data_IF_137917191293
#
_entry.id   IF_137917191293
#
_cell.length_a   1.000
_cell.length_b   1.000
_cell.length_c   1.000
_cell.angle_alpha   90.00
_cell.angle_beta   90.00
_cell.angle_gamma   90.00
#
_symmetry.space_group_name_H-M   'P 1'
#
loop_
_entity.id
_entity.type
_entity.pdbx_description
1 polymer ?
#
# COMPACT_ATOMS: atom_id res chain seq x y z
N UNK A 1 -58.41 2.21 -3.17
CA UNK A 1 -57.66 1.74 -2.03
C UNK A 1 -56.41 1.29 -2.66
N UNK A 2 -56.26 0.72 -3.14
CA UNK A 2 -54.78 -0.28 -3.77
C UNK A 2 -53.94 0.72 -4.29
N UNK A 3 -54.45 1.39 -5.45
CA UNK A 3 -53.58 2.30 -5.92
C UNK A 3 -52.65 3.34 -5.17
N UNK A 4 -53.43 4.12 -4.29
CA UNK A 4 -53.00 4.52 -3.00
C UNK A 4 -51.59 4.08 -2.36
N UNK A 5 -51.57 3.12 -2.14
CA UNK A 5 -50.77 2.09 -1.17
C UNK A 5 -49.82 1.58 -2.30
N UNK A 6 -49.66 1.62 -3.78
CA UNK A 6 -48.36 1.07 -4.66
C UNK A 6 -47.88 2.45 -4.68
N UNK A 7 -48.40 3.66 -4.42
CA UNK A 7 -48.06 5.00 -5.23
C UNK A 7 -47.29 5.14 -3.66
N UNK A 8 -47.79 5.55 -2.05
CA UNK A 8 -46.76 5.55 -1.34
C UNK A 8 -45.42 4.74 -1.04
N UNK A 9 -45.90 3.04 -1.50
CA UNK A 9 -44.25 2.53 -1.35
C UNK A 9 -43.30 2.70 -2.68
N UNK A 10 -43.66 3.47 -4.10
CA UNK A 10 -43.05 3.98 -4.47
C UNK A 10 -42.19 5.13 -4.29
N UNK A 11 -42.81 5.96 -3.59
CA UNK A 11 -42.64 7.39 -3.06
C UNK A 11 -41.55 6.56 -1.95
N UNK A 12 -42.18 5.70 -1.22
CA UNK A 12 -41.03 5.78 -0.14
C UNK A 12 -39.60 5.04 -0.43
N UNK A 13 -39.57 3.83 -1.91
CA UNK A 13 -38.43 3.83 -2.57
C UNK A 13 -37.69 4.88 -3.10
N UNK A 14 -38.23 5.79 -3.49
CA UNK A 14 -38.02 7.29 -4.24
C UNK A 14 -36.63 7.86 -3.11
N UNK A 15 -37.48 8.04 -2.12
CA UNK A 15 -36.93 8.75 -0.60
C UNK A 15 -35.38 7.77 -0.18
N UNK A 16 -36.17 6.58 -0.24
CA UNK A 16 -34.86 5.44 0.04
C UNK A 16 -33.92 6.04 -0.80
N UNK A 17 -33.96 5.85 -1.92
CA UNK A 17 -32.97 5.79 -3.52
C UNK A 17 -32.38 7.52 -3.35
N UNK A 18 -33.20 8.69 -2.77
CA UNK A 18 -32.53 9.86 -2.84
C UNK A 18 -31.44 9.96 -1.82
N UNK A 19 -32.17 9.56 -0.56
CA UNK A 19 -30.95 9.89 0.77
C UNK A 19 -29.84 8.64 0.36
N UNK A 20 -29.44 7.64 0.06
CA UNK A 20 -28.97 6.91 -0.60
C UNK A 20 -27.68 7.68 -1.42
N UNK A 21 -28.29 7.79 -2.20
CA UNK A 21 -27.49 9.17 -3.57
C UNK A 21 -27.09 10.36 -2.95
N UNK A 22 -27.63 11.16 -1.96
CA UNK A 22 -27.10 12.20 -0.90
C UNK A 22 -26.32 11.57 -0.06
N UNK A 23 -26.13 10.53 0.69
CA UNK A 23 -25.10 10.19 1.08
C UNK A 23 -23.67 9.49 0.21
N UNK A 24 -23.77 9.08 -0.78
CA UNK A 24 -22.56 8.89 -1.55
C UNK A 24 -22.35 9.89 -1.90
N UNK A 25 -22.95 11.09 -2.77
CA UNK A 25 -21.80 12.28 -2.81
C UNK A 25 -21.70 13.03 -1.83
N UNK A 26 -22.09 12.97 -0.88
CA UNK A 26 -21.66 13.83 0.14
C UNK A 26 -20.22 12.74 0.54
N UNK A 27 -20.27 11.43 0.51
CA UNK A 27 -19.32 10.91 0.87
C UNK A 27 -17.96 11.39 0.07
N UNK A 28 -18.55 10.94 -1.53
CA UNK A 28 -17.62 11.40 -2.39
C UNK A 28 -16.57 12.36 -2.59
N UNK A 29 -17.94 13.48 -1.83
CA UNK A 29 -17.33 15.29 -1.93
C UNK A 29 -16.19 15.16 -0.71
N UNK A 30 -16.52 14.16 0.65
CA UNK A 30 -15.48 14.62 1.65
C UNK A 30 -14.16 13.76 1.41
N UNK A 31 -14.35 12.68 1.13
CA UNK A 31 -13.46 12.27 0.11
C UNK A 31 -12.45 12.50 -0.71
N UNK A 32 -12.96 13.58 -1.91
CA UNK A 32 -12.01 14.30 -2.84
C UNK A 32 -11.60 15.69 -2.54
N UNK A 33 -12.28 16.30 -1.15
CA UNK A 33 -11.68 17.48 -0.51
C UNK A 33 -10.70 17.45 0.39
N UNK A 34 -10.95 15.96 1.29
CA UNK A 34 -10.02 15.70 2.45
C UNK A 34 -8.34 16.25 1.36
N UNK A 35 -7.60 16.48 2.60
CA UNK A 35 -5.91 16.49 2.83
C UNK A 35 -5.50 15.95 3.18
N UNK A 36 -5.21 14.88 2.78
CA UNK A 36 -4.40 13.76 3.22
C UNK A 36 -2.78 14.43 3.61
N UNK A 37 -1.97 13.65 5.11
CA UNK A 37 -1.10 14.66 5.40
C UNK A 37 -1.27 16.26 5.86
N UNK A 38 -2.48 16.63 6.18
CA UNK A 38 -2.24 18.58 6.37
C UNK A 38 -3.42 18.60 7.95
N UNK A 39 -3.56 17.38 8.49
CA UNK A 39 -4.07 17.48 9.75
C UNK A 39 -3.48 18.88 10.23
N UNK A 40 -2.55 19.07 11.04
CA UNK A 40 -2.03 19.94 11.49
C UNK A 40 -1.90 21.52 11.07
N UNK A 41 -1.81 21.60 9.54
CA UNK A 41 -1.86 22.86 9.00
C UNK A 41 -3.01 24.21 9.36
N UNK A 42 -2.09 24.83 10.06
CA UNK A 42 -3.22 26.18 10.38
C UNK A 42 -3.31 27.36 9.22
N UNK A 43 -4.29 27.72 8.85
CA UNK A 43 -4.21 29.01 8.34
C UNK A 43 -3.87 29.99 8.73
N UNK A 44 -3.07 30.25 7.66
CA UNK A 44 -2.00 31.53 8.05
C UNK A 44 -2.31 33.08 6.85
N UNK A 45 -1.90 34.27 7.41
CA UNK A 45 -2.22 35.11 6.43
C UNK A 45 -0.51 35.80 6.17
N UNK A 46 -0.19 36.04 5.38
CA UNK A 46 0.79 36.19 4.38
C UNK A 46 1.17 37.60 3.73
N UNK A 47 1.95 38.74 3.47
CA UNK A 47 1.56 39.69 3.44
C UNK A 47 2.47 39.51 1.95
N UNK A 48 2.06 39.79 0.66
CA UNK A 48 3.18 39.67 -0.42
C UNK A 48 3.39 41.13 -0.58
N UNK A 49 4.63 41.37 -1.81
CA UNK A 49 5.86 42.27 -1.60
C UNK A 49 4.81 43.94 -2.19
N UNK A 50 3.99 43.37 -2.65
CA UNK A 50 2.96 44.27 -2.31
C UNK A 50 1.84 44.84 -1.26
N UNK A 51 1.94 44.40 -0.59
CA UNK A 51 1.72 44.48 0.42
C UNK A 51 -0.23 44.07 0.78
N UNK A 52 -0.48 43.23 -0.34
CA UNK A 52 -1.82 42.17 0.18
C UNK A 52 -1.53 40.84 0.78
N UNK A 53 -2.92 40.58 1.97
CA UNK A 53 -2.76 39.80 2.71
C UNK A 53 -3.38 38.65 1.51
N UNK A 54 -2.68 37.89 2.22
CA UNK A 54 -2.92 36.43 0.99
C UNK A 54 -2.87 35.10 2.43
N UNK A 55 -4.30 33.94 2.10
CA UNK A 55 -4.38 33.17 2.91
C UNK A 55 -3.45 32.17 2.50
N UNK A 56 -2.39 31.68 3.48
CA UNK A 56 -1.90 30.32 3.08
C UNK A 56 -1.68 29.37 4.38
N UNK A 57 -1.07 28.35 4.21
CA UNK A 57 -0.72 27.64 5.27
C UNK A 57 0.84 27.50 5.41
N UNK A 58 1.49 27.17 7.06
CA UNK A 58 3.43 26.89 6.78
C UNK A 58 2.95 25.53 6.98
N UNK A 59 4.57 24.56 6.34
CA UNK A 59 4.74 23.23 6.89
C UNK A 59 5.92 23.17 7.79
N UNK A 60 6.58 22.12 8.19
CA UNK A 60 7.59 21.81 8.61
C UNK A 60 8.38 22.83 8.05
N UNK A 61 9.30 23.13 9.15
CA UNK A 61 11.21 23.76 8.65
C UNK A 61 12.06 23.21 9.27
N UNK A 62 13.15 22.68 8.44
CA UNK A 62 13.99 22.27 8.91
C UNK A 62 14.73 21.34 7.56
N UNK A 63 16.73 21.22 8.14
CA UNK A 63 16.65 20.39 7.02
C UNK A 63 16.75 18.99 7.41
N UNK A 64 16.24 18.29 6.53
CA UNK A 64 16.39 17.03 6.95
C UNK A 64 17.42 16.01 5.54
N UNK A 65 17.72 14.68 5.91
CA UNK A 65 17.97 14.14 4.92
C UNK A 65 17.00 14.01 3.92
N UNK A 66 17.16 14.23 2.17
CA UNK A 66 16.01 14.05 1.34
C UNK A 66 15.26 12.99 1.82
N UNK A 67 15.85 11.94 1.48
CA UNK A 67 14.74 10.51 1.32
C UNK A 67 14.16 10.05 2.86
N UNK A 68 14.96 9.64 3.65
CA UNK A 68 14.38 9.19 4.91
C UNK A 68 13.50 10.40 5.79
N UNK A 69 13.79 11.68 5.22
CA UNK A 69 12.93 12.36 6.01
C UNK A 69 12.00 12.54 5.21
N UNK A 70 11.73 12.55 3.88
CA UNK A 70 10.44 12.23 3.39
C UNK A 70 9.63 11.20 3.28
N UNK A 71 10.28 10.04 3.68
CA UNK A 71 9.55 8.55 4.04
C UNK A 71 8.80 9.06 5.91
N UNK A 72 9.64 9.48 6.46
CA UNK A 72 9.38 10.21 7.74
C UNK A 72 8.01 10.88 7.72
N UNK A 73 7.98 11.83 6.89
CA UNK A 73 6.93 12.49 6.67
C UNK A 73 5.19 12.01 5.90
N UNK A 74 5.72 10.69 5.27
CA UNK A 74 4.52 10.66 4.15
C UNK A 74 4.28 8.77 4.88
N UNK A 75 5.06 8.03 5.13
CA UNK A 75 4.95 6.54 5.96
C UNK A 75 4.23 6.70 6.93
N UNK A 76 4.83 7.57 7.67
CA UNK A 76 4.71 7.64 9.43
C UNK A 76 5.29 7.19 10.44
N UNK A 77 4.75 7.34 11.41
CA UNK A 77 6.01 6.56 12.99
C UNK A 77 6.24 5.14 12.78
N UNK A 78 7.47 4.75 12.91
CA UNK A 78 7.54 3.38 12.48
C UNK A 78 6.39 2.25 13.40
N UNK A 79 6.09 2.65 14.54
CA UNK A 79 4.53 2.26 15.56
C UNK A 79 3.86 1.29 14.87
N UNK A 80 3.07 2.67 13.51
CA UNK A 80 2.36 2.87 12.98
C UNK A 80 2.49 1.80 11.67
N UNK A 81 3.69 1.78 11.33
CA UNK A 81 3.83 0.76 10.25
C UNK A 81 3.81 -0.60 10.77
N UNK A 82 4.72 -1.03 11.49
CA UNK A 82 4.58 -2.23 12.56
C UNK A 82 3.02 -2.96 12.38
N UNK A 83 2.58 -2.00 13.20
CA UNK A 83 0.99 -2.27 13.55
C UNK A 83 0.10 -2.53 12.31
N UNK A 84 0.49 -1.88 10.91
CA UNK A 84 0.04 -2.19 9.71
C UNK A 84 0.52 -3.72 9.14
N UNK A 85 1.44 -3.41 9.05
CA UNK A 85 2.11 -4.94 8.54
C UNK A 85 1.83 -6.03 9.58
N UNK A 86 1.54 -6.46 10.90
CA UNK A 86 1.38 -7.25 11.36
C UNK A 86 0.33 -8.37 11.46
N UNK A 87 -0.30 -7.99 10.25
CA UNK A 87 -1.55 -9.08 9.68
C UNK A 87 -1.21 -9.87 8.95
N UNK A 88 -0.04 -9.50 8.24
CA UNK A 88 1.15 -10.35 7.36
C UNK A 88 1.89 -11.49 8.36
N UNK A 89 1.98 -11.43 9.79
CA UNK A 89 2.96 -11.93 10.53
C UNK A 89 2.80 -13.94 9.89
N UNK A 90 1.39 -13.63 10.42
CA UNK A 90 1.26 -15.22 10.47
C UNK A 90 0.78 -15.98 9.38
N UNK A 91 0.62 -15.86 8.06
CA UNK A 91 0.57 -15.93 6.90
C UNK A 91 2.07 -15.94 6.97
N UNK A 92 3.27 -15.44 6.18
CA UNK A 92 4.45 -15.45 6.17
C UNK A 92 5.17 -16.38 6.85
N UNK A 93 4.63 -16.48 8.39
CA UNK A 93 5.90 -17.29 9.23
C UNK A 93 5.63 -19.08 8.52
N UNK A 94 4.34 -19.40 8.28
CA UNK A 94 3.82 -20.26 7.08
C UNK A 94 4.89 -20.17 6.12
N UNK A 95 4.77 -19.90 5.07
CA UNK A 95 5.90 -19.87 4.45
C UNK A 95 7.56 -19.36 4.22
N UNK A 96 8.17 -19.33 5.63
CA UNK A 96 9.90 -19.17 5.47
C UNK A 96 10.61 -20.09 4.74
N UNK A 97 11.35 -19.85 4.13
CA UNK A 97 12.09 -18.48 4.53
C UNK A 97 11.75 -17.07 3.21
N UNK A 98 11.85 -15.76 4.28
CA UNK A 98 10.72 -15.09 3.57
C UNK A 98 11.54 -13.71 3.08
N UNK A 99 11.57 -13.14 2.08
CA UNK A 99 12.58 -11.77 1.25
C UNK A 99 11.27 -10.67 1.22
N UNK A 100 11.81 -9.89 2.45
CA UNK A 100 11.33 -8.39 2.35
C UNK A 100 11.98 -7.85 1.20
N UNK A 101 11.19 -7.07 0.26
CA UNK A 101 11.49 -5.81 -0.81
C UNK A 101 11.13 -4.95 -0.65
N UNK A 102 12.57 -3.82 -0.76
CA UNK A 102 11.97 -2.26 -0.05
C UNK A 102 12.00 -2.68 1.29
N UNK A 103 12.51 -3.20 1.93
CA UNK A 103 12.69 -3.62 3.13
C UNK A 103 12.05 -1.57 4.45
N UNK A 104 12.53 -0.64 3.89
CA UNK A 104 12.86 0.43 4.47
C UNK A 104 13.82 0.48 5.53
N UNK A 105 13.20 0.75 6.99
CA UNK A 105 13.49 0.63 8.04
C UNK A 105 13.61 -0.89 8.96
N UNK A 106 12.63 -1.68 8.36
CA UNK A 106 12.75 -2.86 8.52
C UNK A 106 11.89 -3.72 9.57
N UNK A 107 10.84 -2.56 9.33
CA UNK A 107 9.61 -3.32 10.61
C UNK A 107 8.98 -4.65 10.21
N UNK A 108 9.40 -4.80 9.05
CA UNK A 108 8.37 -5.99 8.59
C UNK A 108 9.26 -7.58 9.06
N UNK A 109 10.88 -6.87 8.94
CA UNK A 109 11.84 -7.99 9.18
C UNK A 109 11.67 -8.13 10.84
N UNK A 110 12.04 -6.91 11.80
CA UNK A 110 11.77 -7.28 13.10
C UNK A 110 10.67 -7.71 13.39
N UNK A 111 9.12 -7.99 13.28
CA UNK A 111 8.21 -8.89 13.37
C UNK A 111 8.61 -10.08 12.78
N UNK A 112 8.81 -10.28 12.06
CA UNK A 112 9.56 -11.85 11.62
C UNK A 112 10.31 -12.18 12.61
N UNK A 113 11.47 -11.56 13.08
CA UNK A 113 12.79 -12.37 13.81
C UNK A 113 11.92 -12.19 14.98
N UNK A 114 11.02 -11.41 15.82
CA UNK A 114 10.04 -11.77 17.03
C UNK A 114 9.42 -12.99 16.83
N UNK A 115 8.91 -13.13 15.50
CA UNK A 115 7.92 -14.95 15.33
C UNK A 115 8.98 -15.75 15.10
N UNK A 116 10.01 -15.61 15.61
CA UNK A 116 11.16 -16.82 14.54
C UNK A 116 11.18 -16.95 13.46
N UNK A 117 10.75 -16.04 12.88
CA UNK A 117 10.63 -16.73 11.10
C UNK A 117 11.68 -16.29 10.22
N UNK A 118 12.33 -17.29 9.16
CA UNK A 118 13.79 -16.81 8.83
C UNK A 118 13.59 -16.10 7.41
N UNK A 119 13.90 -14.85 8.09
CA UNK A 119 13.90 -13.63 6.64
C UNK A 119 14.88 -12.78 6.75
N UNK A 120 14.99 -11.86 5.05
CA UNK A 120 16.06 -11.03 4.98
C UNK A 120 15.43 -9.87 4.26
N UNK A 121 16.28 -8.91 4.14
CA UNK A 121 15.53 -7.77 3.27
C UNK A 121 16.64 -7.35 2.40
N UNK A 122 15.94 -6.61 1.01
CA UNK A 122 16.57 -5.54 0.44
C UNK A 122 16.31 -4.09 0.43
N UNK A 123 17.03 -3.43 0.61
CA UNK A 123 16.45 -1.74 0.24
C UNK A 123 17.76 -0.90 -0.64
N UNK A 124 17.12 0.13 -1.14
CA UNK A 124 18.01 0.80 -2.28
C UNK A 124 18.83 1.83 -1.66
N UNK A 125 17.91 2.41 -0.28
CA UNK A 125 18.49 3.62 0.48
C UNK A 125 19.50 2.71 1.52
N UNK A 126 20.91 3.29 1.21
CA UNK A 126 21.74 2.94 2.31
C UNK A 126 21.68 3.22 4.09
N UNK A 127 20.94 4.39 4.09
CA UNK A 127 20.62 5.03 5.86
C UNK A 127 19.74 4.57 6.12
N UNK A 128 18.69 3.82 5.08
CA UNK A 128 17.36 2.80 5.59
C UNK A 128 18.13 1.51 6.00
N UNK A 129 18.70 0.87 5.48
CA UNK A 129 19.76 -0.47 5.44
C UNK A 129 20.83 -0.07 6.87
N UNK A 130 20.78 1.34 7.34
CA UNK A 130 22.27 1.10 8.40
C UNK A 130 21.03 1.09 9.61
N UNK A 131 19.87 1.95 9.41
CA UNK A 131 18.64 1.79 10.59
C UNK A 131 18.10 -0.03 10.51
N UNK A 132 18.11 -0.04 9.68
CA UNK A 132 17.30 -1.93 9.83
C UNK A 132 18.37 -2.74 10.75
N UNK A 133 19.80 -2.57 9.99
CA UNK A 133 20.54 -3.20 10.69
C UNK A 133 21.06 -2.98 11.91
N UNK A 134 20.81 -2.17 12.45
CA UNK A 134 20.96 -1.60 13.92
C UNK A 134 20.00 -2.82 15.11
N UNK A 135 18.79 -2.84 14.63
CA UNK A 135 18.07 -3.61 14.91
C UNK A 135 18.28 -5.44 14.64
N UNK A 136 19.28 -5.96 14.34
CA UNK A 136 19.67 -7.26 14.05
C UNK A 136 19.15 -8.29 12.92
N UNK A 137 18.55 -7.22 12.08
CA UNK A 137 17.67 -7.55 10.67
C UNK A 137 18.65 -8.11 9.88
N UNK A 138 18.45 -9.01 9.24
CA UNK A 138 19.40 -9.92 7.80
C UNK A 138 19.09 -9.01 6.62
N UNK A 139 19.88 -7.86 6.38
CA UNK A 139 19.47 -6.75 5.46
C UNK A 139 20.97 -6.46 4.02
N UNK A 140 20.18 -6.48 3.09
CA UNK A 140 21.36 -6.44 1.92
C UNK A 140 20.73 -4.66 1.47
N UNK A 141 21.77 -3.99 1.07
CA UNK A 141 21.71 -2.83 0.20
C UNK A 141 21.97 -3.25 -0.98
N UNK A 142 21.06 -2.57 -1.99
CA UNK A 142 20.80 -3.12 -3.39
C UNK A 142 19.47 -2.83 -3.90
N UNK A 143 19.69 -2.74 -5.29
CA UNK A 143 18.68 -3.47 -6.23
C UNK A 143 17.84 -4.35 -5.93
N UNK A 144 16.39 -4.63 -5.72
CA UNK A 144 15.48 -5.74 -5.20
C UNK A 144 15.84 -6.57 -6.42
N UNK A 145 15.34 -6.10 -7.80
CA UNK A 145 15.62 -7.31 -8.88
C UNK A 145 16.70 -7.70 -9.11
N UNK A 146 18.12 -7.37 -8.81
CA UNK A 146 19.02 -7.96 -8.65
C UNK A 146 19.31 -8.41 -7.58
N UNK A 147 19.18 -8.43 -6.79
CA UNK A 147 18.38 -9.07 -4.97
C UNK A 147 18.10 -10.33 -5.63
N UNK A 148 16.22 -10.73 -5.91
CA UNK A 148 15.78 -11.62 -6.24
C UNK A 148 16.64 -12.48 -7.28
N UNK A 149 17.21 -12.19 -8.11
CA UNK A 149 18.09 -12.44 -9.59
C UNK A 149 19.00 -13.24 -9.08
N UNK A 150 19.68 -13.26 -7.80
CA UNK A 150 21.02 -14.41 -6.87
C UNK A 150 20.27 -14.92 -6.53
N UNK A 151 18.90 -14.79 -5.83
CA UNK A 151 18.63 -16.35 -5.22
C UNK A 151 18.58 -17.62 -5.80
N UNK A 152 18.49 -18.53 -5.39
CA UNK A 152 18.20 -20.07 -5.96
C UNK A 152 16.93 -20.28 -6.42
N UNK A 153 16.60 -20.62 -7.45
CA UNK A 153 15.56 -20.97 -8.34
C UNK A 153 14.66 -21.90 -6.83
N UNK A 154 13.13 -21.97 -6.63
CA UNK A 154 12.08 -22.55 -5.78
C UNK A 154 13.16 -22.36 -4.65
N UNK A 155 13.59 -21.43 -4.35
CA UNK A 155 14.57 -21.43 -2.48
C UNK A 155 13.30 -20.75 -1.68
N UNK A 156 12.59 -19.71 -2.30
CA UNK A 156 12.22 -18.74 -1.27
C UNK A 156 10.55 -19.45 -0.53
N UNK A 157 10.04 -19.39 0.79
CA UNK A 157 8.78 -19.75 0.97
C UNK A 157 7.62 -18.26 0.24
N UNK A 158 7.90 -17.07 0.58
CA UNK A 158 7.74 -15.99 0.58
C UNK A 158 8.62 -15.06 0.08
N UNK A 159 7.85 -14.22 -0.75
CA UNK A 159 8.91 -12.57 -1.25
C UNK A 159 7.07 -11.46 -0.82
N UNK A 160 7.57 -10.86 -0.11
CA UNK A 160 6.90 -9.91 0.38
C UNK A 160 7.26 -7.99 0.20
N UNK A 161 6.51 -7.31 -0.04
CA UNK A 161 6.98 -5.69 -0.26
C UNK A 161 5.51 -5.22 -0.08
N UNK A 162 5.58 -4.13 0.94
CA UNK A 162 4.60 -3.00 0.94
C UNK A 162 5.36 -1.77 0.64
N UNK A 163 4.30 -0.68 0.01
CA UNK A 163 4.61 0.47 -0.80
C UNK A 163 5.94 0.56 -0.95
N UNK A 164 6.40 -0.35 -2.17
CA UNK A 164 7.47 -0.98 -2.92
C UNK A 164 6.92 -0.87 -4.50
N UNK A 165 6.21 -1.79 -4.87
CA UNK A 165 5.75 -1.83 -6.11
C UNK A 165 5.30 -0.36 -7.42
N UNK A 166 4.72 0.71 -6.60
CA UNK A 166 4.44 1.89 -6.96
C UNK A 166 5.57 2.62 -7.51
N UNK A 167 6.64 2.16 -7.02
CA UNK A 167 8.18 2.85 -7.00
C UNK A 167 9.01 2.32 -8.23
N UNK A 168 8.30 0.97 -8.74
CA UNK A 168 9.07 0.41 -9.64
C UNK A 168 8.17 1.02 -11.31
N UNK A 169 9.05 1.02 -12.16
CA UNK A 169 8.56 1.60 -13.75
C UNK A 169 7.50 0.10 -14.21
N UNK A 170 7.06 0.77 -14.65
CA UNK A 170 5.63 -0.21 -14.74
C UNK A 170 5.93 -1.27 -16.39
N UNK A 171 6.94 -0.64 -17.05
CA UNK A 171 7.55 -1.95 -17.64
C UNK A 171 8.61 -2.84 -17.70
N UNK A 172 9.20 -2.98 -15.67
CA UNK A 172 9.81 -3.33 -15.08
C UNK A 172 9.19 -4.21 -14.40
N UNK A 173 7.41 -4.11 -14.49
CA UNK A 173 6.84 -5.48 -13.37
C UNK A 173 6.94 -6.50 -13.86
N UNK A 174 6.42 -6.78 -14.92
CA UNK A 174 6.33 -7.95 -15.53
C UNK A 174 8.01 -8.61 -15.42
N UNK A 175 8.66 -8.34 -15.39
CA UNK A 175 10.00 -8.86 -15.46
C UNK A 175 10.15 -9.31 -13.86
N UNK A 176 10.04 -8.01 -12.74
CA UNK A 176 10.19 -8.71 -11.12
C UNK A 176 9.29 -9.76 -11.22
N UNK A 177 8.25 -9.67 -11.47
CA UNK A 177 7.03 -10.90 -11.06
C UNK A 177 7.56 -12.10 -11.59
N UNK A 178 7.55 -12.09 -12.73
CA UNK A 178 8.57 -13.60 -13.48
C UNK A 178 9.47 -13.81 -12.59
N UNK A 179 10.59 -13.24 -12.29
CA UNK A 179 11.41 -13.48 -11.50
C UNK A 179 11.21 -13.89 -10.17
N UNK A 180 10.22 -13.02 -9.30
CA UNK A 180 9.75 -13.66 -8.11
C UNK A 180 9.17 -14.80 -8.16
N UNK A 181 8.24 -15.25 -9.14
CA UNK A 181 7.42 -16.73 -9.23
C UNK A 181 8.53 -17.70 -9.64
N UNK A 182 9.86 -17.33 -10.28
CA UNK A 182 10.47 -18.37 -10.44
C UNK A 182 11.73 -18.81 -8.91
N UNK A 183 11.68 -17.81 -8.17
CA UNK A 183 12.02 -18.08 -6.99
C UNK A 183 11.19 -18.32 -5.62
N UNK A 184 9.86 -18.68 -6.05
CA UNK A 184 9.25 -19.30 -4.97
C UNK A 184 9.56 -20.32 -5.17
N UNK A 185 9.18 -21.29 -4.05
CA UNK A 185 8.96 -22.70 -4.13
C UNK A 185 7.78 -23.28 -4.22
N UNK A 186 7.47 -24.44 -4.64
CA UNK A 186 5.65 -25.00 -4.61
C UNK A 186 5.61 -24.53 -3.69
N UNK A 187 4.43 -24.00 -3.64
CA UNK A 187 3.08 -23.31 -2.82
C UNK A 187 3.96 -22.18 -1.91
N UNK A 188 5.29 -21.67 -2.31
CA UNK A 188 5.64 -20.43 -1.80
C UNK A 188 4.27 -19.49 -2.13
N UNK A 189 4.52 -18.23 -1.89
CA UNK A 189 3.56 -16.81 -1.83
C UNK A 189 3.90 -15.51 -2.17
N UNK A 190 3.83 -14.28 -3.61
CA UNK A 190 4.46 -13.44 -3.08
C UNK A 190 2.73 -12.35 -2.55
N UNK A 191 3.34 -11.86 -1.52
CA UNK A 191 2.28 -10.04 -0.99
C UNK A 191 2.88 -9.31 -1.42
N UNK A 192 2.08 -8.59 -2.30
CA UNK A 192 2.69 -7.08 -2.44
C UNK A 192 2.00 -6.16 -2.13
N UNK A 193 1.57 -5.00 -1.27
CA UNK A 193 0.82 -4.52 -0.59
C UNK A 193 1.71 -2.71 -1.14
N UNK A 194 -0.17 -2.18 -1.75
CA UNK A 194 0.69 -0.82 -2.56
C UNK A 194 -0.86 0.00 -2.08
N UNK A 195 -0.81 0.97 -2.87
CA UNK A 195 -1.65 2.33 -2.45
C UNK A 195 -3.00 1.46 -3.01
N UNK A 196 -4.34 1.73 -2.90
CA UNK A 196 -5.63 1.67 -3.64
C UNK A 196 -6.04 2.72 -4.03
N UNK A 197 -6.18 2.58 -5.32
CA UNK A 197 -6.12 3.56 -6.41
C UNK A 197 -7.71 3.87 -6.63
N UNK A 198 -8.85 3.11 -6.46
CA UNK A 198 -9.72 3.29 -5.88
C UNK A 198 -10.29 4.00 -5.19
N UNK A 199 -9.66 4.36 -3.92
CA UNK A 199 -10.16 5.25 -3.23
C UNK A 199 -9.59 6.48 -3.14
N UNK A 200 -10.21 7.61 -3.83
CA UNK A 200 -10.22 9.01 -4.22
C UNK A 200 -9.44 9.46 -3.40
N UNK A 201 -9.18 9.43 -1.75
CA UNK A 201 -8.12 9.59 -0.74
C UNK A 201 -6.80 9.55 -1.27
N UNK A 202 -7.00 7.70 -1.27
CA UNK A 202 -5.34 7.30 -1.63
C UNK A 202 -4.51 7.57 -2.81
N UNK A 203 -5.27 7.80 -3.49
CA UNK A 203 -4.83 8.04 -5.65
C UNK A 203 -4.55 9.37 -4.62
N UNK A 204 -5.20 10.59 -4.30
CA UNK A 204 -4.12 11.59 -4.21
C UNK A 204 -3.38 11.80 -3.66
N UNK A 205 -3.23 11.00 -2.25
CA UNK A 205 -2.05 10.78 -1.36
C UNK A 205 -0.64 10.18 -2.24
N UNK A 206 -1.33 9.08 -3.52
CA UNK A 206 -0.37 8.56 -4.64
C UNK A 206 0.50 9.94 -4.77
N UNK A 207 -0.45 10.91 -5.66
CA UNK A 207 0.24 11.41 -6.46
C UNK A 207 1.01 13.07 -5.63
N UNK A 208 1.60 12.92 -4.08
CA UNK A 208 1.94 13.79 -3.44
C UNK A 208 3.51 13.16 -2.93
N UNK A 209 3.73 11.79 -3.52
CA UNK A 209 4.91 10.83 -3.66
C UNK A 209 5.39 11.40 -4.88
N UNK A 210 6.59 12.50 -4.68
CA UNK A 210 7.25 12.57 -6.37
C UNK A 210 7.54 11.14 -7.20
N UNK A 211 8.09 10.03 -5.84
CA UNK A 211 9.22 8.88 -6.31
C UNK A 211 7.75 7.90 -6.57
N UNK A 212 6.82 8.03 -6.73
CA UNK A 212 5.98 7.50 -7.35
C UNK A 212 5.75 7.29 -8.76
N UNK A 213 5.74 5.79 -9.54
CA UNK A 213 5.68 5.80 -10.89
C UNK A 213 3.97 6.29 -11.61
N UNK A 214 3.94 4.87 -10.81
CA UNK A 214 2.15 4.77 -11.75
C UNK A 214 1.39 4.38 -10.50
N UNK A 215 0.42 4.64 -10.36
CA UNK A 215 -1.04 4.09 -9.35
C UNK A 215 -1.18 2.32 -10.00
N UNK A 216 -1.06 1.51 -9.31
CA UNK A 216 -1.36 0.07 -9.76
C UNK A 216 -2.67 -0.45 -9.22
N UNK A 217 -3.67 -0.36 -10.08
CA UNK A 217 -5.04 -0.97 -9.90
C UNK A 217 -4.83 -2.46 -9.69
N UNK A 218 -5.99 -3.16 -8.65
CA UNK A 218 -5.79 -4.50 -7.86
C UNK A 218 -6.22 -5.22 -9.49
N UNK A 219 -6.54 -5.38 -10.39
CA UNK A 219 -7.56 -5.55 -11.34
C UNK A 219 -6.04 -5.60 -12.61
N UNK A 220 -4.92 -4.61 -12.59
CA UNK A 220 -4.02 -4.45 -13.27
C UNK A 220 -3.15 -5.61 -12.15
N UNK A 221 -2.52 -5.78 -11.12
CA UNK A 221 -1.86 -6.43 -10.82
C UNK A 221 -2.42 -7.79 -10.81
N UNK A 222 -3.41 -8.36 -10.63
CA UNK A 222 -4.27 -9.55 -10.98
C UNK A 222 -3.87 -9.60 -12.14
N UNK A 223 -3.95 -9.18 -13.35
CA UNK A 223 -3.71 -9.50 -14.58
C UNK A 223 -2.12 -10.09 -14.77
N UNK A 224 -1.39 -8.95 -14.41
CA UNK A 224 -0.11 -9.03 -13.95
C UNK A 224 0.51 -10.27 -13.37
N UNK A 225 -0.07 -10.65 -12.53
CA UNK A 225 0.13 -12.09 -11.39
C UNK A 225 -0.12 -13.08 -12.83
N UNK A 226 -1.39 -13.33 -13.64
CA UNK A 226 -1.66 -14.33 -14.91
C UNK A 226 -0.68 -14.39 -15.37
N UNK A 227 -0.39 -13.10 -16.03
CA UNK A 227 0.19 -13.19 -17.32
C UNK A 227 1.88 -13.66 -17.13
N UNK A 228 2.28 -13.59 -15.93
CA UNK A 228 4.20 -13.86 -15.44
C UNK A 228 3.67 -15.08 -14.91
N UNK A 229 2.48 -16.22 -14.89
CA UNK A 229 2.44 -17.23 -14.63
C UNK A 229 2.26 -17.76 -13.43
N UNK A 230 1.74 -16.85 -12.54
CA UNK A 230 1.13 -17.40 -11.02
C UNK A 230 0.01 -17.99 -11.46
N UNK A 231 -0.28 -19.08 -10.41
CA UNK A 231 -1.15 -20.32 -10.77
C UNK A 231 -2.30 -19.85 -9.99
N UNK A 232 -2.71 -18.99 -9.09
CA UNK A 232 -3.35 -17.94 -8.47
C UNK A 232 -3.23 -16.76 -7.36
N UNK A 233 -4.17 -15.96 -7.77
CA UNK A 233 -3.81 -14.58 -7.35
C UNK A 233 -5.40 -13.83 -6.89
N UNK A 234 -5.19 -13.40 -5.72
CA UNK A 234 -6.38 -12.64 -4.89
C UNK A 234 -5.92 -11.55 -4.06
N UNK A 235 -7.08 -10.70 -3.84
CA UNK A 235 -6.86 -9.48 -3.57
C UNK A 235 -7.12 -9.34 -2.15
N UNK A 236 -6.80 -8.32 -1.61
CA UNK A 236 -7.21 -8.73 0.15
C UNK A 236 -6.90 -6.69 0.56
N UNK A 237 -7.51 -6.79 1.46
CA UNK A 237 -7.92 -4.92 1.95
C UNK A 237 -7.07 -5.61 3.54
N UNK A 238 -6.18 -5.20 4.03
CA UNK A 238 -5.64 -5.82 5.58
C UNK A 238 -6.24 -5.16 6.53
N UNK A 239 -6.68 -4.30 6.59
CA UNK A 239 -7.51 -3.04 7.31
C UNK A 239 -9.14 -2.70 6.74
N UNK A 240 -9.44 -3.65 5.52
CA UNK A 240 -11.00 -3.49 5.38
C UNK A 240 -11.65 -4.25 6.78
N UNK A 241 -12.92 -4.07 6.19
CA UNK A 241 -13.69 -4.94 6.72
C UNK A 241 -14.64 -6.29 5.88
N UNK A 242 -16.08 -6.48 6.47
CA UNK A 242 -16.60 -7.24 5.65
C UNK A 242 -17.54 -6.81 4.61
N UNK A 243 -16.98 -5.74 4.50
CA UNK A 243 -17.78 -4.90 2.75
C UNK A 243 -16.72 -4.42 2.15
N UNK A 244 -16.81 -5.48 0.54
CA UNK A 244 -15.69 -5.51 -0.40
C UNK A 244 -16.06 -4.17 -0.87
N UNK A 245 -17.62 -3.75 -1.12
CA UNK A 245 -17.65 -2.70 -2.26
C UNK A 245 -17.31 -1.57 -1.64
N UNK A 246 -17.33 -1.49 0.01
CA UNK A 246 -16.69 -0.28 1.17
C UNK A 246 -15.49 -0.83 0.99
N UNK A 247 -14.68 -1.56 1.17
CA UNK A 247 -13.24 -1.42 1.25
C UNK A 247 -12.67 -0.77 0.21
N UNK A 248 -12.96 -1.13 -1.24
CA UNK A 248 -11.97 -0.75 -2.38
C UNK A 248 -12.38 0.60 -2.67
N UNK A 249 -13.85 1.35 -1.72
CA UNK A 249 -13.69 2.63 -1.77
C UNK A 249 -12.98 3.52 -0.76
N UNK A 250 -12.96 2.70 0.31
CA UNK A 250 -12.65 3.47 1.34
C UNK A 250 -11.06 3.42 2.06
N UNK A 251 -10.53 1.47 1.97
CA UNK A 251 -9.34 1.65 2.15
C UNK A 251 -8.18 2.49 1.26
N UNK A 252 -6.60 2.61 2.23
CA UNK A 252 -5.90 3.36 1.85
C UNK A 252 -5.13 2.30 0.77
N UNK A 253 -4.84 1.36 1.57
CA UNK A 253 -4.03 -0.01 0.83
C UNK A 253 -4.88 -0.91 0.28
N UNK A 254 -4.43 -1.77 -0.62
CA UNK A 254 -4.34 -3.13 -0.64
C UNK A 254 -3.30 -4.11 -0.97
N UNK A 255 -3.37 -5.50 -0.31
CA UNK A 255 -2.30 -6.21 -1.13
C UNK A 255 -2.76 -7.37 -2.12
N UNK A 256 -1.85 -7.47 -3.12
CA UNK A 256 -1.79 -8.88 -3.93
C UNK A 256 -1.55 -10.00 -3.27
N UNK A 257 -1.80 -11.22 -2.98
CA UNK A 257 -1.27 -12.58 -3.27
C UNK A 257 -1.42 -13.58 -3.90
N UNK A 258 -0.01 -14.12 -4.50
CA UNK A 258 0.03 -14.67 -5.67
C UNK A 258 0.54 -15.69 -5.41
N UNK A 259 0.20 -16.97 -5.65
CA UNK A 259 0.66 -18.24 -5.04
C UNK A 259 1.62 -18.70 -6.34
N UNK A 260 2.52 -19.92 -5.96
CA UNK A 260 2.83 -20.56 -7.13
C UNK A 260 2.25 -22.42 -6.67
N UNK A 261 1.26 -22.04 -6.78
CA UNK A 261 0.15 -23.43 -6.31
C UNK A 261 -1.38 -22.12 -5.72
N UNK A 262 -1.85 -23.10 -5.08
CA UNK A 262 -3.39 -22.85 -4.83
C UNK A 262 -2.99 -22.20 -3.12
N UNK A 263 -4.10 -21.25 -3.07
CA UNK A 263 -3.87 -19.94 -1.86
C UNK A 263 -4.88 -20.67 -0.75
N UNK A 264 -5.09 -21.55 -0.62
CA UNK A 264 -5.97 -22.59 0.24
C UNK A 264 -5.30 -22.29 1.93
#
# INVERSE_FOLDING_TARGET
MHETAQTRDRLTRIDEMVRAGNEQADFAYKELTAFPYLADKRAMYFTDANGREQLGYRGAVGPAPLYPGFEEIFRGPEALVRDRQRVYVDLLARHAPVVDLGCGRGEMLELLMEAGVEASGVDLDEGMVERARATGADIHHGDALNYLMKQEDASLGAIFSAQFIEHVPVTQLPELLEIARSKLRPGGILIAETVNPHSPRALKAFWIDPTHQHPLFPETMLALCRLTGFEAAQITFPLGTDDLAADLRTCGEYAVIAGSGNLD
#
